data_IF_594799021085
#
_entry.id   IF_594799021085
#
_cell.length_a   1.000
_cell.length_b   1.000
_cell.length_c   1.000
_cell.angle_alpha   90.00
_cell.angle_beta   90.00
_cell.angle_gamma   90.00
#
_symmetry.space_group_name_H-M   'P 1'
#
loop_
_entity.id
_entity.type
_entity.pdbx_description
1 polymer ?
#
# COMPACT_ATOMS: atom_id res chain seq x y z
N UNK A 1 -13.32 17.62 3.46
CA UNK A 1 -12.25 16.21 3.65
C UNK A 1 -11.95 15.72 2.88
N UNK A 2 -11.12 17.22 1.93
CA UNK A 2 -10.03 16.92 0.83
C UNK A 2 -8.57 15.89 1.69
N UNK A 3 -8.31 16.60 2.75
CA UNK A 3 -6.62 15.67 2.85
C UNK A 3 -7.09 14.17 3.35
N UNK A 4 -8.18 13.89 3.96
CA UNK A 4 -8.72 12.47 4.57
C UNK A 4 -8.63 11.44 3.00
N UNK A 5 -9.08 12.10 2.27
CA UNK A 5 -9.13 10.87 0.96
C UNK A 5 -7.71 11.05 0.82
N UNK A 6 -7.05 12.21 0.57
CA UNK A 6 -5.49 12.13 -0.40
C UNK A 6 -4.52 11.35 0.87
N UNK A 7 -4.87 11.35 1.82
CA UNK A 7 -3.81 10.29 2.47
C UNK A 7 -4.26 9.07 2.66
N UNK A 8 -5.97 8.56 2.86
CA UNK A 8 -6.60 7.09 2.78
C UNK A 8 -6.02 6.26 1.12
N UNK A 9 -6.53 7.19 -0.13
CA UNK A 9 -5.99 6.31 -1.13
C UNK A 9 -4.14 5.85 -1.20
N UNK A 10 -3.35 6.61 -0.99
CA UNK A 10 -2.01 6.09 -1.17
C UNK A 10 -1.40 5.29 0.18
N UNK A 11 -2.26 5.49 1.37
CA UNK A 11 -1.96 4.98 2.32
C UNK A 11 -2.65 3.23 2.64
N UNK A 12 -3.41 3.21 1.62
CA UNK A 12 -4.21 1.96 1.78
C UNK A 12 -3.39 0.71 0.89
N UNK A 13 -2.66 1.30 -0.39
CA UNK A 13 -2.30 0.57 -1.00
C UNK A 13 -0.51 0.53 -1.04
N UNK A 14 -0.11 1.01 -0.45
CA UNK A 14 1.48 1.70 0.53
C UNK A 14 1.33 0.11 1.32
N UNK A 15 0.17 0.27 2.78
CA UNK A 15 0.12 -0.97 3.62
C UNK A 15 0.15 -1.75 3.14
N UNK A 16 -0.81 -2.46 2.42
CA UNK A 16 -0.94 -3.31 1.72
C UNK A 16 0.13 -4.40 0.89
N UNK A 17 1.00 -3.31 0.28
CA UNK A 17 2.40 -3.81 -0.28
C UNK A 17 3.47 -3.92 1.03
N UNK A 18 3.37 -3.18 1.71
CA UNK A 18 4.35 -3.53 3.04
C UNK A 18 4.13 -5.10 4.00
N UNK A 19 2.92 -4.90 4.03
CA UNK A 19 2.32 -6.28 4.53
C UNK A 19 2.80 -7.44 3.58
N UNK A 20 2.70 -7.38 2.06
CA UNK A 20 2.92 -8.52 1.51
C UNK A 20 4.39 -8.72 1.30
N UNK A 21 4.76 -7.35 0.93
CA UNK A 21 6.67 -7.97 0.28
C UNK A 21 7.15 -9.08 1.12
N UNK A 22 8.16 -9.63 0.21
CA UNK A 22 8.84 -10.65 1.21
C UNK A 22 9.69 -10.36 2.65
N UNK A 23 10.31 -9.19 2.13
CA UNK A 23 11.19 -8.60 3.32
C UNK A 23 10.33 -7.92 4.58
N UNK A 24 9.36 -7.03 3.95
CA UNK A 24 8.92 -6.15 4.97
C UNK A 24 7.86 -6.88 5.83
N UNK A 25 6.87 -7.75 5.08
CA UNK A 25 5.86 -8.83 5.24
C UNK A 25 6.48 -9.76 6.14
N UNK A 26 7.60 -9.94 6.80
CA UNK A 26 8.00 -11.20 7.82
C UNK A 26 7.58 -11.12 9.25
N UNK A 27 6.65 -11.89 9.65
CA UNK A 27 6.39 -11.88 11.48
C UNK A 27 7.02 -11.25 12.47
N UNK A 28 9.08 -11.35 12.09
CA UNK A 28 9.43 -10.70 12.46
C UNK A 28 9.84 -9.51 12.97
N UNK A 29 9.15 -8.81 11.95
CA UNK A 29 9.19 -7.40 11.99
C UNK A 29 7.86 -6.98 12.88
N UNK A 30 7.35 -5.77 13.70
CA UNK A 30 6.25 -5.18 14.42
C UNK A 30 6.01 -4.69 13.44
N UNK A 31 4.38 -4.86 13.74
CA UNK A 31 3.37 -4.08 13.35
C UNK A 31 3.39 -2.94 13.51
N UNK A 32 3.85 -2.29 14.23
CA UNK A 32 4.09 -1.00 14.59
C UNK A 32 5.37 -0.15 13.73
N UNK A 33 6.50 -0.78 13.54
CA UNK A 33 7.41 -0.59 12.49
C UNK A 33 6.81 -0.50 11.07
N UNK A 34 6.35 -1.69 10.36
CA UNK A 34 5.18 -1.77 9.15
C UNK A 34 4.75 -0.51 8.62
N UNK A 35 3.72 -0.19 10.20
CA UNK A 35 2.60 0.94 9.78
C UNK A 35 3.57 2.47 9.88
N UNK A 36 4.55 2.70 10.79
CA UNK A 36 5.41 3.69 10.39
C UNK A 36 6.05 3.93 9.34
N UNK A 37 6.46 2.69 8.58
CA UNK A 37 7.12 2.71 7.87
C UNK A 37 6.10 3.50 6.32
N UNK A 38 4.68 2.74 6.46
CA UNK A 38 4.30 2.90 5.39
C UNK A 38 3.33 4.58 5.74
N UNK A 39 3.00 4.83 6.50
CA UNK A 39 2.70 6.18 7.05
C UNK A 39 3.85 7.54 6.47
N UNK A 40 5.11 7.04 6.33
CA UNK A 40 6.18 8.10 6.42
C UNK A 40 6.40 7.85 4.74
N UNK A 41 6.23 6.47 4.18
CA UNK A 41 6.36 6.82 2.82
C UNK A 41 4.88 7.39 2.11
N UNK A 42 4.32 6.88 2.85
CA UNK A 42 3.38 7.79 2.35
C UNK A 42 2.88 9.35 2.19
N UNK A 43 3.88 9.79 3.10
CA UNK A 43 3.48 11.40 3.38
C UNK A 43 4.89 12.18 2.18
N UNK A 44 5.83 11.04 2.23
CA UNK A 44 6.51 11.39 0.99
C UNK A 44 6.10 11.24 -0.43
N UNK A 45 5.21 10.65 -0.68
CA UNK A 45 4.96 9.98 -2.31
C UNK A 45 3.31 10.97 -2.35
N UNK A 46 2.63 11.40 -1.19
CA UNK A 46 1.98 12.76 -1.45
C UNK A 46 2.07 13.37 -2.23
N UNK A 47 3.02 14.59 -2.06
CA UNK A 47 2.76 15.19 -3.40
C UNK A 47 2.84 15.01 -4.28
N UNK A 48 3.26 14.17 -5.02
CA UNK A 48 3.71 13.16 -6.45
C UNK A 48 2.14 12.77 -6.92
N UNK A 49 1.11 12.80 -6.15
CA UNK A 49 -0.05 11.61 -6.54
C UNK A 49 -0.86 12.90 -6.21
N UNK A 50 -1.32 14.06 -5.50
CA UNK A 50 -1.90 15.10 -5.42
C UNK A 50 -2.93 14.91 -6.29
N UNK A 51 -2.31 15.27 -7.81
CA UNK A 51 -3.07 15.97 -8.81
C UNK A 51 -4.08 14.62 -9.37
N UNK A 52 -3.62 13.26 -9.10
CA UNK A 52 -4.27 11.87 -9.84
C UNK A 52 -5.50 11.41 -8.68
N UNK A 53 -5.53 11.73 -7.42
CA UNK A 53 -6.67 11.09 -6.44
C UNK A 53 -7.60 11.66 -7.06
N UNK A 54 -8.75 10.48 -6.93
CA UNK A 54 -10.26 10.44 -6.61
C UNK A 54 -10.68 11.70 -6.02
N UNK A 55 -11.59 12.33 -6.82
CA UNK A 55 -12.35 13.04 -5.90
C UNK A 55 -13.70 12.72 -5.23
N UNK A 56 -13.41 11.56 -4.30
CA UNK A 56 -14.66 10.73 -4.06
C UNK A 56 -14.17 10.33 -2.80
N UNK A 57 -15.46 10.76 -2.27
CA UNK A 57 -15.44 10.73 -0.39
C UNK A 57 -15.40 9.13 0.00
N UNK A 58 -13.79 9.07 0.44
CA UNK A 58 -14.11 7.50 0.85
C UNK A 58 -14.61 6.57 1.41
N UNK A 59 -15.98 7.19 2.69
CA UNK A 59 -16.57 7.03 3.32
C UNK A 59 -17.50 6.67 2.35
N UNK A 60 -17.84 7.17 1.29
CA UNK A 60 -19.01 6.44 0.09
C UNK A 60 -18.99 4.94 -0.26
N UNK A 61 -20.01 4.38 -0.33
CA UNK A 61 -19.97 3.60 -1.29
C UNK A 61 -19.36 2.66 -2.37
N UNK A 62 -19.40 3.41 -3.24
CA UNK A 62 -18.46 3.48 -4.16
C UNK A 62 -16.52 3.82 -3.70
N UNK A 63 -16.67 5.13 -2.63
CA UNK A 63 -15.73 5.11 -2.27
C UNK A 63 -14.49 3.67 -1.46
N UNK A 64 -15.30 3.08 -0.92
CA UNK A 64 -15.16 1.13 -0.12
C UNK A 64 -14.70 0.92 -1.26
N UNK A 65 -15.66 0.52 -2.64
CA UNK A 65 -14.92 -0.23 -3.43
C UNK A 65 -13.98 0.12 -3.74
N UNK A 66 -13.18 1.33 -4.19
CA UNK A 66 -12.04 1.84 -4.51
C UNK A 66 -10.87 1.35 -3.68
N UNK A 67 -11.45 1.13 -2.74
CA UNK A 67 -10.31 1.00 -1.09
C UNK A 67 -10.03 -0.06 -1.11
N UNK A 68 -11.04 -1.10 -1.50
CA UNK A 68 -10.38 -2.36 -1.65
C UNK A 68 -10.37 -2.75 -3.29
N UNK A 69 -10.03 -2.25 -3.90
CA UNK A 69 -9.40 -1.99 -4.97
C UNK A 69 -7.55 -1.46 -5.04
N UNK A 70 -7.64 -0.57 -4.30
CA UNK A 70 -5.95 0.05 -3.67
C UNK A 70 -5.22 -1.18 -2.74
N UNK A 71 -6.43 -1.78 -2.07
CA UNK A 71 -5.27 -2.69 -1.29
C UNK A 71 -5.03 -3.88 -2.15
N UNK A 72 -6.27 -4.91 -3.14
CA UNK A 72 -5.84 -5.82 -4.10
C UNK A 72 -4.78 -5.36 -4.72
N UNK A 73 -4.69 -3.89 -4.87
CA UNK A 73 -3.13 -3.59 -6.36
C UNK A 73 -1.78 -3.55 -5.31
N UNK A 74 -2.10 -3.17 -4.33
CA UNK A 74 -1.20 -3.36 -3.15
C UNK A 74 -0.38 -4.57 -2.70
N UNK A 75 -1.57 -5.80 -2.69
CA UNK A 75 -1.15 -6.75 -2.73
C UNK A 75 -0.70 -7.65 -3.82
N UNK A 76 -1.50 -7.85 -5.10
CA UNK A 76 -0.60 -8.05 -6.39
C UNK A 76 0.63 -7.45 -6.44
N UNK A 77 1.04 -6.15 -6.08
CA UNK A 77 2.49 -6.21 -6.23
C UNK A 77 3.24 -6.41 -4.95
N UNK A 78 3.24 -6.93 -4.07
CA UNK A 78 3.77 -7.57 -2.91
C UNK A 78 3.93 -9.11 -3.17
N UNK A 79 2.87 -9.79 -4.06
CA UNK A 79 2.61 -11.03 -4.40
C UNK A 79 4.22 -10.83 -5.92
N UNK A 80 3.77 -10.42 -6.55
CA UNK A 80 4.70 -9.89 -7.43
C UNK A 80 6.16 -10.12 -6.74
N UNK A 81 6.58 -9.31 -6.06
CA UNK A 81 7.89 -8.98 -5.65
C UNK A 81 8.47 -10.46 -4.68
N UNK A 82 6.85 -11.29 -3.99
CA UNK A 82 7.37 -12.69 -3.69
C UNK A 82 7.93 -13.82 -4.75
N UNK A 83 7.24 -13.33 -6.13
CA UNK A 83 7.86 -14.42 -6.98
C UNK A 83 9.22 -14.39 -7.53
N UNK A 84 9.65 -13.11 -8.01
CA UNK A 84 10.52 -12.31 -7.99
C UNK A 84 12.10 -13.57 -6.94
N UNK A 85 11.82 -12.79 -5.73
CA UNK A 85 12.26 -13.24 -4.40
C UNK A 85 12.78 -14.85 -5.11
N UNK A 86 11.60 -15.57 -4.82
CA UNK A 86 11.38 -17.03 -5.13
C UNK A 86 12.12 -17.56 -6.23
N UNK A 87 12.00 -16.74 -7.08
CA UNK A 87 12.81 -16.92 -8.64
C UNK A 87 14.23 -17.05 -8.53
N UNK A 88 14.79 -15.90 -7.81
CA UNK A 88 16.53 -15.53 -7.04
C UNK A 88 16.83 -16.99 -6.47
N UNK A 89 16.39 -17.11 -5.02
CA UNK A 89 16.52 -18.15 -4.77
C UNK A 89 16.73 -19.46 -5.16
N UNK A 90 16.12 -19.75 -6.02
CA UNK A 90 15.69 -21.00 -6.86
C UNK A 90 17.06 -21.17 -8.14
N UNK A 91 17.28 -20.16 -7.97
CA UNK A 91 18.56 -19.97 -9.23
C UNK A 91 19.95 -19.88 -8.56
N UNK A 92 20.28 -19.61 -7.15
CA UNK A 92 21.13 -19.47 -6.17
C UNK A 92 21.33 -21.02 -5.89
#
# INVERSE_FOLDING_TARGET
NTLLGAFIWPLSRILALVATAPLLGNPSVPVRVKLGLAVMITVLVMPLVEKSLPQIDPASGVGFAILLQQVLIGIAMGLVMRIVFVAVEMAG
#
